data_IF_661690351759
#
_entry.id   IF_661690351759
#
_cell.length_a   1.000
_cell.length_b   1.000
_cell.length_c   1.000
_cell.angle_alpha   90.00
_cell.angle_beta   90.00
_cell.angle_gamma   90.00
#
_symmetry.space_group_name_H-M   'P 1'
#
loop_
_entity.id
_entity.type
_entity.pdbx_description
1 polymer ?
#
# COMPACT_ATOMS: atom_id res chain seq x y z
N UNK A 1 16.03 -88.36 -27.46
CA UNK A 1 16.31 -88.26 -28.81
C UNK A 1 16.45 -86.49 -28.40
N UNK A 2 17.35 -85.69 -29.20
CA UNK A 2 17.92 -84.11 -28.60
C UNK A 2 16.89 -83.49 -29.69
N UNK A 3 16.48 -82.45 -29.41
CA UNK A 3 16.12 -81.03 -29.46
C UNK A 3 16.51 -80.01 -30.74
N UNK A 4 15.80 -79.00 -30.57
CA UNK A 4 14.99 -77.77 -30.14
C UNK A 4 14.06 -77.48 -30.67
N UNK A 5 13.26 -76.45 -30.38
CA UNK A 5 13.21 -75.73 -28.88
C UNK A 5 13.14 -73.96 -29.81
N UNK A 6 11.79 -73.45 -29.26
CA UNK A 6 12.04 -72.18 -28.89
C UNK A 6 11.29 -71.52 -27.15
N UNK A 7 11.67 -69.98 -27.19
CA UNK A 7 12.19 -69.60 -25.61
C UNK A 7 10.86 -68.50 -25.17
N UNK A 8 10.61 -68.79 -24.29
CA UNK A 8 9.64 -67.70 -23.25
C UNK A 8 10.38 -66.15 -23.21
N UNK A 9 10.31 -65.92 -24.39
CA UNK A 9 10.96 -64.20 -24.00
C UNK A 9 10.37 -63.47 -25.35
N UNK A 10 8.91 -63.71 -25.37
CA UNK A 10 7.99 -62.47 -25.96
C UNK A 10 7.17 -61.89 -25.47
N UNK A 11 6.79 -62.14 -23.69
CA UNK A 11 6.11 -61.10 -23.29
C UNK A 11 6.61 -60.56 -22.37
N UNK A 12 7.65 -59.58 -22.66
CA UNK A 12 8.26 -58.57 -22.11
C UNK A 12 8.26 -57.00 -22.72
N UNK A 13 7.57 -56.66 -24.04
CA UNK A 13 7.70 -55.27 -24.73
C UNK A 13 6.63 -54.79 -24.64
N UNK A 14 5.53 -54.88 -23.69
CA UNK A 14 4.15 -54.28 -23.41
C UNK A 14 4.28 -53.43 -22.16
N UNK A 15 5.34 -53.63 -21.57
CA UNK A 15 5.39 -52.49 -20.00
C UNK A 15 6.31 -52.18 -19.78
N UNK A 16 7.38 -51.40 -20.37
CA UNK A 16 8.63 -50.29 -20.98
C UNK A 16 7.93 -48.84 -21.15
N UNK A 17 7.31 -48.81 -21.59
CA UNK A 17 6.82 -47.25 -22.19
C UNK A 17 6.66 -46.21 -20.89
N UNK A 18 5.71 -46.47 -19.97
CA UNK A 18 5.04 -45.49 -19.00
C UNK A 18 5.83 -45.32 -17.88
N UNK A 19 6.94 -45.38 -17.85
CA UNK A 19 8.16 -45.33 -16.51
C UNK A 19 9.18 -44.23 -16.92
N UNK A 20 8.68 -43.83 -17.72
CA UNK A 20 9.42 -42.11 -18.15
C UNK A 20 9.17 -41.89 -19.40
N UNK A 21 8.69 -40.57 -19.85
CA UNK A 21 8.84 -39.19 -18.82
C UNK A 21 7.58 -38.40 -18.50
N UNK A 22 7.40 -37.86 -18.66
CA UNK A 22 6.38 -36.51 -18.17
C UNK A 22 5.88 -36.45 -19.47
N UNK A 23 4.32 -36.92 -20.09
CA UNK A 23 3.71 -36.28 -21.20
C UNK A 23 2.45 -35.41 -20.68
N UNK A 24 2.75 -33.92 -21.58
CA UNK A 24 1.97 -32.93 -21.14
C UNK A 24 0.87 -33.39 -21.83
N UNK A 25 -0.71 -32.94 -21.74
CA UNK A 25 -1.73 -33.24 -22.70
C UNK A 25 -1.62 -31.48 -23.11
N UNK A 26 -0.75 -31.91 -24.53
CA UNK A 26 -1.03 -30.20 -25.25
C UNK A 26 -2.18 -30.76 -26.18
N UNK A 27 -3.04 -29.36 -26.78
CA UNK A 27 -3.86 -29.55 -27.65
C UNK A 27 -3.25 -30.09 -29.23
N UNK A 28 -3.70 -31.05 -29.94
CA UNK A 28 -2.94 -31.46 -30.78
C UNK A 28 -2.64 -30.19 -32.07
N UNK A 29 -3.29 -29.35 -31.80
CA UNK A 29 -3.12 -27.66 -32.80
C UNK A 29 -1.65 -27.58 -32.73
N UNK A 30 -0.85 -27.56 -30.95
CA UNK A 30 0.18 -26.45 -30.43
C UNK A 30 1.27 -27.63 -30.42
N UNK A 31 1.54 -28.90 -30.80
CA UNK A 31 2.82 -29.87 -30.72
C UNK A 31 3.23 -29.55 -32.02
N UNK A 32 4.50 -29.91 -31.48
CA UNK A 32 5.54 -29.58 -32.47
C UNK A 32 5.57 -31.21 -33.03
N UNK A 33 5.75 -30.95 -34.93
CA UNK A 33 5.22 -31.80 -35.73
C UNK A 33 6.47 -32.97 -35.87
N UNK A 34 6.97 -33.03 -34.52
CA UNK A 34 8.60 -34.03 -34.45
C UNK A 34 7.63 -34.51 -33.53
N UNK A 35 7.21 -34.27 -32.63
CA UNK A 35 6.70 -35.14 -31.23
C UNK A 35 5.13 -35.76 -31.25
N UNK A 36 4.33 -35.59 -32.58
CA UNK A 36 2.93 -35.98 -32.69
C UNK A 36 2.90 -37.65 -32.00
N UNK A 37 3.80 -38.39 -32.82
CA UNK A 37 3.74 -39.96 -32.28
C UNK A 37 3.90 -40.28 -30.79
N UNK A 38 4.14 -38.94 -30.19
CA UNK A 38 3.78 -39.59 -28.85
C UNK A 38 2.83 -38.68 -27.72
N UNK A 39 1.98 -38.57 -28.55
CA UNK A 39 0.66 -37.87 -28.36
C UNK A 39 -0.41 -39.14 -27.95
N UNK A 40 -0.13 -39.86 -26.68
CA UNK A 40 -1.56 -40.42 -26.58
C UNK A 40 -2.95 -40.38 -26.73
N UNK A 41 -3.48 -40.58 -27.68
CA UNK A 41 -4.94 -40.23 -27.81
C UNK A 41 -6.14 -41.00 -27.04
N UNK A 42 -6.80 -40.41 -26.89
CA UNK A 42 -8.04 -40.81 -26.12
C UNK A 42 -8.28 -42.65 -26.39
N UNK A 43 -8.51 -42.94 -27.96
CA UNK A 43 -8.21 -44.36 -28.59
C UNK A 43 -7.51 -44.77 -28.50
N UNK A 44 -5.85 -44.30 -28.15
CA UNK A 44 -4.82 -45.38 -27.14
C UNK A 44 -4.91 -45.96 -26.17
N UNK A 45 -5.53 -44.96 -25.47
CA UNK A 45 -5.79 -45.25 -23.93
C UNK A 45 -6.77 -46.38 -23.79
N UNK A 46 -7.89 -46.23 -24.70
CA UNK A 46 -8.69 -47.12 -24.62
C UNK A 46 -8.33 -48.49 -25.25
N UNK A 47 -7.73 -48.96 -26.10
CA UNK A 47 -6.84 -49.68 -26.38
C UNK A 47 -6.31 -50.69 -26.08
N UNK A 48 -4.54 -49.68 -25.07
CA UNK A 48 -3.98 -50.39 -24.39
C UNK A 48 -4.89 -50.22 -22.61
N UNK A 49 -6.08 -50.28 -22.69
CA UNK A 49 -7.09 -50.74 -21.63
C UNK A 49 -7.65 -52.02 -21.75
N UNK A 50 -7.47 -52.57 -22.99
CA UNK A 50 -7.37 -53.93 -23.30
C UNK A 50 -9.14 -54.21 -23.50
N UNK A 51 -10.47 -52.80 -23.97
CA UNK A 51 -11.25 -52.79 -24.35
C UNK A 51 -11.58 -54.08 -25.19
N UNK A 52 -11.55 -55.47 -25.41
CA UNK A 52 -11.86 -56.41 -25.90
C UNK A 52 -13.54 -56.77 -25.10
N UNK A 53 -14.11 -56.90 -25.91
CA UNK A 53 -16.01 -56.73 -25.74
C UNK A 53 -16.07 -57.87 -25.24
N UNK A 54 -15.62 -57.55 -23.81
CA UNK A 54 -16.32 -58.60 -22.61
C UNK A 54 -17.59 -57.49 -21.92
N UNK A 55 -18.90 -58.04 -21.50
CA UNK A 55 -19.96 -57.32 -21.27
C UNK A 55 -19.62 -57.45 -19.43
N UNK A 56 -19.13 -56.44 -18.91
CA UNK A 56 -19.01 -56.42 -17.46
C UNK A 56 -20.26 -56.48 -16.70
N UNK A 57 -21.24 -57.07 -15.86
CA UNK A 57 -22.26 -56.99 -15.36
C UNK A 57 -22.19 -55.07 -14.51
N UNK A 58 -23.01 -54.27 -14.79
CA UNK A 58 -23.28 -53.20 -14.04
C UNK A 58 -23.38 -53.50 -12.51
N UNK A 59 -22.20 -53.26 -12.26
CA UNK A 59 -22.31 -53.06 -10.62
C UNK A 59 -22.58 -51.61 -9.88
N UNK A 60 -23.60 -51.41 -8.74
CA UNK A 60 -23.56 -50.32 -8.53
C UNK A 60 -22.98 -49.69 -7.41
N UNK A 61 -21.77 -48.59 -7.39
CA UNK A 61 -20.84 -48.26 -6.34
C UNK A 61 -21.02 -46.82 -5.89
N UNK A 62 -21.47 -46.72 -4.98
CA UNK A 62 -21.66 -45.77 -3.93
C UNK A 62 -20.41 -44.30 -4.37
N UNK A 63 -21.21 -43.19 -4.17
CA UNK A 63 -20.13 -42.23 -4.93
C UNK A 63 -19.68 -41.19 -3.65
N UNK A 64 -18.86 -41.49 -3.06
CA UNK A 64 -17.61 -40.52 -2.11
C UNK A 64 -16.34 -40.28 -2.46
N UNK A 65 -16.05 -38.71 -2.78
CA UNK A 65 -14.92 -38.47 -2.82
C UNK A 65 -13.50 -38.51 -4.10
N UNK A 66 -13.19 -37.74 -4.83
CA UNK A 66 -12.62 -38.15 -6.00
C UNK A 66 -11.55 -36.90 -5.69
N UNK A 67 -10.59 -37.38 -5.91
CA UNK A 67 -9.51 -36.11 -5.22
C UNK A 67 -8.44 -36.81 -7.01
N UNK A 68 -7.53 -35.68 -7.44
CA UNK A 68 -6.39 -35.68 -8.18
C UNK A 68 -5.81 -37.41 -8.76
N UNK A 69 -6.17 -38.18 -9.30
CA UNK A 69 -5.08 -39.35 -9.87
C UNK A 69 -4.14 -38.55 -9.76
N UNK A 70 -2.67 -39.52 -9.12
CA UNK A 70 -1.80 -39.16 -8.70
C UNK A 70 -0.93 -39.95 -9.89
N UNK A 71 0.42 -39.89 -10.49
CA UNK A 71 0.79 -40.49 -11.80
C UNK A 71 1.62 -42.40 -11.06
N UNK A 72 0.26 -43.42 -11.47
CA UNK A 72 0.99 -44.32 -11.23
C UNK A 72 0.06 -45.20 -9.95
N UNK A 73 -0.80 -44.52 -9.97
CA UNK A 73 -2.32 -45.29 -8.94
C UNK A 73 -2.78 -45.82 -9.99
N UNK A 74 -3.04 -47.43 -9.38
CA UNK A 74 -3.52 -48.40 -10.05
C UNK A 74 -5.30 -48.44 -9.88
N UNK A 75 -6.22 -48.23 -10.71
CA UNK A 75 -7.35 -48.04 -11.04
C UNK A 75 -8.06 -49.37 -10.76
N UNK A 76 -8.22 -50.51 -10.07
CA UNK A 76 -8.85 -51.51 -10.16
C UNK A 76 -10.13 -51.24 -10.22
N UNK A 77 -11.45 -51.82 -10.68
CA UNK A 77 -12.35 -52.01 -10.63
C UNK A 77 -13.26 -50.82 -11.28
N UNK A 78 -12.38 -49.81 -11.78
CA UNK A 78 -13.34 -48.87 -12.12
C UNK A 78 -13.37 -49.04 -13.38
N UNK A 79 -14.60 -48.95 -14.77
CA UNK A 79 -14.86 -49.43 -15.91
C UNK A 79 -13.94 -48.10 -16.22
N UNK A 80 -13.66 -48.48 -17.70
CA UNK A 80 -13.06 -47.15 -18.55
C UNK A 80 -13.66 -46.33 -18.58
N UNK A 81 -15.26 -45.90 -18.85
CA UNK A 81 -15.78 -44.81 -18.58
C UNK A 81 -15.48 -44.05 -17.37
N UNK A 82 -15.88 -44.31 -16.37
CA UNK A 82 -14.97 -43.47 -15.22
C UNK A 82 -13.90 -43.15 -15.20
N UNK A 83 -13.05 -44.04 -15.77
CA UNK A 83 -11.21 -43.69 -15.86
C UNK A 83 -11.15 -41.96 -16.48
N UNK A 84 -11.93 -42.48 -17.76
CA UNK A 84 -12.14 -41.28 -18.75
C UNK A 84 -13.14 -39.98 -18.10
N UNK A 85 -13.79 -40.37 -17.40
CA UNK A 85 -15.17 -39.30 -16.79
C UNK A 85 -14.24 -38.67 -15.58
N UNK A 86 -12.81 -39.49 -15.08
CA UNK A 86 -12.09 -38.50 -14.09
C UNK A 86 -11.08 -38.02 -14.48
N UNK A 87 -9.90 -37.89 -15.95
CA UNK A 87 -9.72 -37.59 -16.66
C UNK A 87 -9.94 -36.71 -17.36
N UNK A 88 -11.15 -36.45 -17.71
CA UNK A 88 -12.15 -35.32 -18.12
C UNK A 88 -12.79 -34.64 -17.19
N UNK A 89 -12.54 -34.49 -15.78
CA UNK A 89 -13.13 -33.63 -15.33
C UNK A 89 -11.97 -32.65 -14.53
N UNK A 90 -12.41 -31.66 -15.35
CA UNK A 90 -11.73 -30.89 -15.08
C UNK A 90 -11.35 -29.90 -13.81
N UNK A 91 -9.64 -29.47 -13.63
CA UNK A 91 -9.84 -29.35 -12.43
C UNK A 91 -10.66 -28.20 -11.70
N UNK A 92 -11.24 -28.23 -10.21
CA UNK A 92 -11.86 -26.99 -9.87
C UNK A 92 -11.42 -25.37 -9.62
N UNK A 93 -11.16 -24.69 -10.18
CA UNK A 93 -11.15 -23.43 -10.54
C UNK A 93 -11.93 -22.64 -9.72
N UNK A 94 -11.08 -22.77 -8.61
CA UNK A 94 -11.83 -21.59 -7.38
C UNK A 94 -11.47 -19.75 -7.67
N UNK A 95 -12.55 -19.11 -7.63
CA UNK A 95 -12.72 -17.88 -8.08
C UNK A 95 -11.51 -16.62 -6.50
N UNK A 96 -11.60 -15.73 -7.29
CA UNK A 96 -10.71 -14.68 -6.93
C UNK A 96 -11.76 -13.69 -6.90
N UNK A 97 -11.70 -12.90 -5.65
CA UNK A 97 -12.31 -11.99 -5.38
C UNK A 97 -11.84 -10.54 -5.24
N UNK A 98 -12.05 -9.45 -6.03
CA UNK A 98 -11.97 -8.25 -5.55
C UNK A 98 -12.19 -7.39 -4.63
N UNK A 99 -11.34 -7.43 -3.35
CA UNK A 99 -11.40 -6.91 -2.12
C UNK A 99 -11.96 -5.53 -1.87
N UNK A 100 -13.39 -4.96 -1.59
CA UNK A 100 -13.43 -3.74 -0.86
C UNK A 100 -12.36 -3.23 0.04
N UNK A 101 -12.36 -1.83 -0.47
CA UNK A 101 -11.43 -0.80 -0.01
C UNK A 101 -12.35 0.33 0.05
N UNK A 102 -11.65 1.59 1.18
CA UNK A 102 -11.89 2.72 1.52
C UNK A 102 -10.74 3.97 1.59
N UNK A 103 -10.76 4.76 0.65
CA UNK A 103 -9.96 5.94 1.06
C UNK A 103 -9.90 7.46 1.44
N UNK A 104 -9.54 8.36 1.92
CA UNK A 104 -9.09 9.51 2.13
C UNK A 104 -8.01 10.31 1.87
N UNK A 105 -8.51 11.40 1.22
CA UNK A 105 -7.82 12.39 0.29
C UNK A 105 -7.66 13.56 0.94
N UNK A 106 -7.01 14.55 1.04
CA UNK A 106 -7.12 15.65 1.86
C UNK A 106 -6.51 16.97 0.62
N UNK A 107 -7.27 17.87 0.85
CA UNK A 107 -7.24 19.16 -0.69
C UNK A 107 -6.02 19.90 0.28
N UNK A 108 -5.58 20.26 1.02
CA UNK A 108 -4.35 20.65 1.77
C UNK A 108 -3.26 19.92 2.21
N UNK A 109 -2.50 20.42 2.57
CA UNK A 109 -0.97 20.22 2.85
C UNK A 109 -0.85 19.71 4.07
N UNK A 110 -0.71 18.50 4.25
CA UNK A 110 -0.26 17.90 5.84
C UNK A 110 0.37 18.56 7.00
N UNK A 111 0.98 19.53 6.32
CA UNK A 111 2.08 20.13 7.34
C UNK A 111 1.83 21.72 7.14
N UNK A 112 2.44 22.51 7.91
CA UNK A 112 2.39 24.34 8.43
C UNK A 112 2.56 24.63 9.64
N UNK A 113 1.82 26.03 9.44
CA UNK A 113 2.59 26.68 10.80
C UNK A 113 1.16 26.36 11.83
N UNK A 114 2.60 26.14 12.90
CA UNK A 114 1.22 26.08 14.40
C UNK A 114 0.54 27.47 14.24
N UNK A 115 -0.60 27.10 14.89
CA UNK A 115 -1.74 28.12 14.34
C UNK A 115 -2.50 28.91 13.72
N UNK A 116 -1.79 28.13 12.15
CA UNK A 116 -2.35 28.88 10.90
C UNK A 116 -3.70 27.57 10.96
N UNK A 117 -4.94 28.59 10.22
CA UNK A 117 -6.32 28.07 9.93
C UNK A 117 -5.97 27.35 8.66
N UNK A 118 -6.58 26.14 8.26
CA UNK A 118 -6.71 25.57 7.01
C UNK A 118 -7.83 24.99 7.13
N UNK A 119 -8.63 25.26 5.75
CA UNK A 119 -9.69 24.84 5.32
C UNK A 119 -8.73 23.51 4.70
N UNK A 120 -9.52 22.14 4.39
CA UNK A 120 -9.59 21.15 4.25
C UNK A 120 -10.92 20.43 3.83
N UNK A 121 -11.18 19.88 2.42
CA UNK A 121 -11.61 19.22 1.85
C UNK A 121 -11.35 18.04 2.17
N UNK A 122 -11.92 17.31 2.89
CA UNK A 122 -11.55 15.91 3.00
C UNK A 122 -12.15 14.77 2.16
N UNK A 123 -11.74 14.42 0.89
CA UNK A 123 -12.56 13.07 0.30
C UNK A 123 -12.24 11.90 0.30
N UNK A 124 -13.41 11.13 0.56
CA UNK A 124 -13.45 9.82 1.18
C UNK A 124 -14.34 8.93 -0.45
N UNK A 125 -13.75 7.83 -0.49
CA UNK A 125 -13.89 7.31 -1.96
C UNK A 125 -14.59 5.63 -1.37
N UNK A 126 -15.00 4.70 -1.42
CA UNK A 126 -15.36 3.82 -0.99
C UNK A 126 -15.56 2.80 -2.80
N UNK A 127 -14.70 1.59 -3.10
CA UNK A 127 -14.22 0.79 -3.74
C UNK A 127 -14.79 -0.26 -3.60
N UNK A 128 -16.17 -1.10 -4.14
CA UNK A 128 -16.67 -1.87 -3.52
C UNK A 128 -16.24 -3.34 -3.77
N UNK A 129 -15.02 -3.44 -4.57
CA UNK A 129 -14.96 -4.79 -5.74
C UNK A 129 -16.24 -5.58 -5.61
N UNK A 130 -15.78 -6.80 -4.85
CA UNK A 130 -17.12 -7.72 -5.35
C UNK A 130 -17.79 -8.06 -3.97
N UNK A 131 -17.97 -6.67 -3.06
CA UNK A 131 -18.52 -7.01 -1.80
C UNK A 131 -20.04 -6.73 -2.09
N UNK A 132 -20.89 -6.52 -1.21
CA UNK A 132 -22.12 -6.19 -1.06
C UNK A 132 -22.19 -4.29 -1.48
N UNK A 133 -23.22 -4.17 -1.60
CA UNK A 133 -23.60 -2.16 -1.54
C UNK A 133 -23.10 -1.91 -0.32
N UNK A 134 -22.78 -0.77 -0.38
CA UNK A 134 -22.06 0.34 0.59
C UNK A 134 -23.71 0.38 1.42
N UNK A 135 -23.54 0.33 3.25
CA UNK A 135 -24.60 0.91 3.64
C UNK A 135 -24.49 2.08 4.27
N UNK A 136 -23.15 2.28 4.71
CA UNK A 136 -22.60 4.23 5.33
C UNK A 136 -21.30 3.98 5.40
N UNK A 137 -21.01 5.49 5.39
CA UNK A 137 -19.93 5.78 5.00
C UNK A 137 -18.89 7.27 6.18
N UNK A 138 -19.06 7.34 6.56
CA UNK A 138 -18.55 8.67 7.51
C UNK A 138 -16.71 8.58 7.31
N UNK A 139 -16.64 10.29 7.73
CA UNK A 139 -15.26 10.87 7.90
C UNK A 139 -15.35 11.05 9.47
N UNK A 140 -14.04 10.72 10.62
CA UNK A 140 -13.91 10.96 11.94
C UNK A 140 -12.50 11.81 11.83
N UNK A 141 -12.66 12.70 13.03
CA UNK A 141 -12.03 13.18 13.24
C UNK A 141 -11.37 12.78 15.02
N UNK A 142 -10.27 12.04 15.01
CA UNK A 142 -10.07 11.28 16.19
C UNK A 142 -11.12 10.51 16.18
N UNK A 143 -11.56 10.37 17.02
CA UNK A 143 -13.18 9.23 17.21
C UNK A 143 -14.57 10.37 17.42
N UNK A 144 -14.60 11.60 17.11
CA UNK A 144 -15.44 12.41 16.44
C UNK A 144 -15.90 12.65 15.23
N UNK A 145 -16.72 12.32 15.05
CA UNK A 145 -17.67 12.09 13.65
C UNK A 145 -18.27 13.82 12.74
N UNK A 146 -17.25 13.94 11.63
CA UNK A 146 -17.13 14.93 11.32
C UNK A 146 -18.25 15.46 10.63
N UNK A 147 -18.71 14.49 9.70
CA UNK A 147 -19.96 14.66 8.61
C UNK A 147 -21.00 14.03 8.91
N UNK A 148 -22.16 14.13 9.04
CA UNK A 148 -23.23 14.60 10.02
C UNK A 148 -24.23 13.60 9.13
N UNK A 149 -24.38 12.63 9.59
CA UNK A 149 -25.35 11.24 8.62
C UNK A 149 -24.58 10.43 7.88
N UNK A 150 -25.03 9.05 8.00
CA UNK A 150 -24.04 8.01 7.09
C UNK A 150 -24.75 8.05 5.80
N UNK A 151 -23.21 8.25 4.65
CA UNK A 151 -23.85 8.32 3.43
C UNK A 151 -23.93 7.22 3.00
N UNK A 152 -24.91 6.62 1.51
CA UNK A 152 -24.80 5.45 0.95
C UNK A 152 -23.84 5.55 -0.67
N UNK A 153 -23.84 7.08 -0.45
CA UNK A 153 -23.09 7.48 -2.21
C UNK A 153 -21.64 6.89 -2.03
N UNK A 154 -21.16 6.31 -2.99
CA UNK A 154 -20.07 5.79 -2.90
C UNK A 154 -18.90 6.80 -3.12
N UNK A 155 -18.82 7.93 -2.62
CA UNK A 155 -18.66 9.58 -2.77
C UNK A 155 -18.63 9.94 -1.68
N UNK A 156 -17.99 10.88 -1.11
CA UNK A 156 -18.40 11.53 0.42
C UNK A 156 -16.90 12.72 0.12
N UNK A 157 -17.85 14.18 0.59
CA UNK A 157 -16.90 15.23 0.66
C UNK A 157 -17.29 15.58 1.79
N UNK A 158 -16.25 16.15 2.89
CA UNK A 158 -16.38 17.18 3.29
C UNK A 158 -15.42 18.33 3.95
N UNK A 159 -16.15 19.19 4.00
CA UNK A 159 -15.08 20.55 4.39
C UNK A 159 -15.07 21.01 5.49
N UNK A 160 -13.98 21.22 5.91
CA UNK A 160 -14.30 21.46 7.39
C UNK A 160 -12.81 22.96 7.45
N UNK A 161 -12.72 23.80 8.37
CA UNK A 161 -11.56 24.53 9.01
C UNK A 161 -10.85 23.99 10.04
N UNK A 162 -9.59 23.67 10.45
CA UNK A 162 -9.23 23.36 11.52
C UNK A 162 -8.19 24.55 11.82
N UNK A 163 -7.45 24.36 13.40
CA UNK A 163 -6.41 24.96 13.73
C UNK A 163 -5.26 24.17 13.43
N UNK A 164 -4.29 24.49 12.77
CA UNK A 164 -3.19 23.48 13.20
C UNK A 164 -2.61 23.59 14.50
N UNK A 165 -1.90 22.36 15.46
CA UNK A 165 -1.78 22.03 16.50
C UNK A 165 -0.08 21.09 16.61
N UNK A 166 0.71 21.53 17.26
CA UNK A 166 1.58 20.49 17.70
C UNK A 166 1.33 18.93 17.99
N UNK A 167 0.02 18.92 18.18
CA UNK A 167 -0.73 17.57 18.47
C UNK A 167 -0.85 16.98 16.86
N UNK A 168 -0.98 16.16 16.59
CA UNK A 168 -1.44 15.54 14.99
C UNK A 168 -2.87 15.56 14.84
N UNK A 169 -3.67 16.36 14.75
CA UNK A 169 -5.51 15.87 13.93
C UNK A 169 -5.23 15.23 12.74
N UNK A 170 -5.71 14.20 13.76
CA UNK A 170 -6.09 12.92 12.32
C UNK A 170 -7.49 12.99 11.86
N UNK A 171 -7.73 12.32 10.96
CA UNK A 171 -8.45 12.20 10.01
C UNK A 171 -8.72 10.89 9.24
N UNK A 172 -9.95 10.24 9.51
CA UNK A 172 -10.29 8.45 8.88
C UNK A 172 -11.15 8.57 8.21
N UNK A 173 -12.07 7.67 7.21
CA UNK A 173 -12.71 7.58 6.77
C UNK A 173 -13.21 5.87 7.29
N UNK A 174 -14.66 5.99 7.68
CA UNK A 174 -14.90 4.13 7.81
C UNK A 174 -16.00 4.33 6.80
N UNK A 175 -16.41 2.68 6.69
CA UNK A 175 -17.53 2.86 5.74
C UNK A 175 -17.79 0.82 6.25
N UNK A 176 -19.13 0.44 6.08
CA UNK A 176 -19.87 -0.49 6.36
C UNK A 176 -20.21 -0.27 5.16
N UNK A 177 -20.34 -2.23 4.83
CA UNK A 177 -20.94 -2.69 3.93
C UNK A 177 -21.83 -4.22 3.75
N UNK A 178 -22.44 -4.42 2.92
CA UNK A 178 -23.20 -5.92 2.97
C UNK A 178 -22.10 -6.69 2.28
N UNK A 179 -22.18 -8.30 2.95
CA UNK A 179 -21.82 -9.08 2.17
C UNK A 179 -22.14 -9.27 0.61
N UNK A 180 -21.26 -9.92 -0.76
CA UNK A 180 -21.28 -9.83 -1.95
C UNK A 180 -21.75 -11.24 -2.14
N UNK A 181 -22.16 -11.40 -3.47
CA UNK A 181 -22.94 -12.50 -3.75
C UNK A 181 -21.51 -13.56 -4.15
N UNK A 182 -22.21 -14.81 -3.93
CA UNK A 182 -20.59 -15.81 -4.43
C UNK A 182 -20.67 -16.25 -5.64
N UNK A 183 -19.76 -16.08 -6.07
CA UNK A 183 -18.89 -16.28 -7.45
C UNK A 183 -19.23 -17.92 -8.20
N UNK A 184 -19.44 -18.10 -9.41
CA UNK A 184 -19.90 -19.27 -9.63
C UNK A 184 -18.20 -20.20 -9.59
N UNK A 185 -18.03 -21.11 -8.94
CA UNK A 185 -17.01 -22.12 -9.11
C UNK A 185 -16.83 -22.78 -10.90
N UNK A 186 -15.57 -22.67 -11.34
CA UNK A 186 -15.56 -23.37 -12.74
C UNK A 186 -15.18 -24.76 -12.59
N UNK A 187 -15.33 -25.60 -14.09
CA UNK A 187 -16.57 -25.70 -14.73
C UNK A 187 -17.86 -25.69 -14.10
N UNK A 188 -17.69 -26.10 -12.83
CA UNK A 188 -19.55 -27.02 -11.91
C UNK A 188 -20.26 -25.53 -12.26
N UNK A 189 -20.39 -24.35 -12.54
CA UNK A 189 -21.15 -23.28 -12.33
C UNK A 189 -22.10 -23.09 -11.37
N UNK A 190 -21.59 -24.05 -9.90
CA UNK A 190 -22.65 -23.46 -8.69
C UNK A 190 -21.60 -22.30 -7.80
N UNK A 191 -22.71 -21.86 -7.18
CA UNK A 191 -21.98 -20.32 -6.39
C UNK A 191 -20.74 -21.45 -5.27
N UNK A 192 -19.92 -20.34 -4.85
CA UNK A 192 -18.65 -20.73 -4.18
C UNK A 192 -19.31 -20.47 -2.43
N UNK A 193 -19.32 -21.89 -2.20
CA UNK A 193 -19.56 -22.29 -0.72
C UNK A 193 -18.68 -22.15 0.35
N UNK A 194 -17.41 -21.49 0.08
CA UNK A 194 -16.61 -21.00 1.01
C UNK A 194 -17.14 -19.99 2.42
N UNK A 195 -16.83 -20.24 3.30
CA UNK A 195 -17.41 -18.99 3.89
C UNK A 195 -16.68 -17.85 4.05
N UNK A 196 -17.89 -16.76 4.04
CA UNK A 196 -17.74 -15.52 3.99
C UNK A 196 -16.23 -14.87 4.71
N UNK A 197 -15.47 -14.11 4.43
CA UNK A 197 -14.42 -13.92 5.23
C UNK A 197 -13.92 -12.07 4.68
N UNK A 198 -14.05 -11.19 5.63
CA UNK A 198 -13.47 -9.87 5.18
C UNK A 198 -12.34 -9.86 4.55
N UNK A 199 -11.90 -8.77 3.92
CA UNK A 199 -10.51 -8.72 2.96
C UNK A 199 -9.60 -10.10 2.64
N UNK A 200 -10.17 -10.83 2.25
CA UNK A 200 -9.61 -12.30 1.58
C UNK A 200 -10.03 -12.28 0.41
N UNK A 201 -9.13 -12.39 -0.67
CA UNK A 201 -9.04 -12.62 -2.22
C UNK A 201 -9.67 -14.05 -2.51
N UNK A 202 -9.33 -14.81 -1.42
CA UNK A 202 -9.80 -16.18 -1.77
C UNK A 202 -11.00 -17.07 -1.00
N UNK A 203 -11.47 -15.64 -1.27
CA UNK A 203 -13.29 -16.18 -0.40
C UNK A 203 -14.25 -14.78 -0.75
N UNK A 204 -15.85 -15.70 -0.58
CA UNK A 204 -16.71 -14.49 -0.86
C UNK A 204 -16.67 -13.63 0.36
N UNK A 205 -16.84 -12.41 -0.01
CA UNK A 205 -16.96 -10.70 0.66
C UNK A 205 -18.13 -10.82 1.37
N UNK A 206 -17.50 -11.19 2.83
CA UNK A 206 -18.33 -10.96 4.03
C UNK A 206 -18.84 -9.10 3.96
N UNK A 207 -19.77 -9.24 4.53
CA UNK A 207 -20.28 -8.08 5.23
C UNK A 207 -19.15 -7.27 6.17
N UNK A 208 -18.81 -6.30 6.30
CA UNK A 208 -18.11 -5.27 7.63
C UNK A 208 -18.65 -4.09 7.57
N UNK A 209 -18.89 -3.35 9.08
CA UNK A 209 -19.02 -3.01 9.68
C UNK A 209 -18.26 -1.26 9.98
N UNK A 210 -16.92 -1.70 9.58
CA UNK A 210 -15.82 -0.76 10.10
C UNK A 210 -15.03 -0.39 9.00
N UNK A 211 -14.86 -0.74 8.22
CA UNK A 211 -13.75 -0.91 7.08
C UNK A 211 -12.88 0.59 7.25
N UNK A 212 -11.60 0.85 7.58
CA UNK A 212 -11.19 1.70 7.57
C UNK A 212 -10.29 2.14 6.57
N UNK A 213 -10.19 3.77 6.22
CA UNK A 213 -9.05 4.06 5.31
C UNK A 213 -7.80 4.36 5.87
N UNK A 214 -6.68 4.77 4.83
CA UNK A 214 -5.74 5.85 5.55
C UNK A 214 -5.55 6.54 6.50
N UNK A 215 -4.90 6.91 7.42
CA UNK A 215 -5.20 8.07 8.06
C UNK A 215 -4.54 9.09 7.50
N UNK A 216 -5.12 10.20 7.54
CA UNK A 216 -4.77 11.85 7.01
C UNK A 216 -4.58 12.58 8.12
N UNK A 217 -3.18 13.41 7.85
CA UNK A 217 -3.02 13.89 9.30
C UNK A 217 -2.44 15.12 9.06
N UNK A 218 -3.17 16.67 10.06
CA UNK A 218 -2.88 17.42 9.86
C UNK A 218 -1.70 18.08 11.42
N UNK A 219 -0.76 18.05 11.05
CA UNK A 219 0.60 18.48 12.05
C UNK A 219 0.84 19.91 12.64
N UNK A 220 0.61 20.79 12.76
CA UNK A 220 1.40 22.16 13.02
C UNK A 220 2.58 22.38 13.51
N UNK A 221 4.18 22.43 12.87
CA UNK A 221 5.18 22.97 13.00
C UNK A 221 5.64 24.69 13.41
N UNK A 222 6.62 24.72 14.20
CA UNK A 222 6.69 25.96 14.71
C UNK A 222 7.26 26.16 13.46
N UNK A 223 7.35 27.48 12.86
CA UNK A 223 8.46 28.83 11.99
C UNK A 223 9.34 28.41 12.46
N UNK A 224 10.73 28.72 12.13
CA UNK A 224 12.23 29.57 11.98
C UNK A 224 12.15 30.84 11.06
N UNK A 225 12.43 31.97 11.53
CA UNK A 225 12.26 33.39 10.54
C UNK A 225 13.81 33.58 10.41
N UNK A 226 14.88 34.35 9.99
CA UNK A 226 15.69 34.60 9.52
C UNK A 226 16.04 35.85 8.53
N UNK A 227 16.96 36.02 8.16
CA UNK A 227 17.37 37.17 6.71
C UNK A 227 18.62 38.27 7.80
N UNK A 228 18.78 39.49 7.19
CA UNK A 228 19.41 41.14 7.11
C UNK A 228 18.15 41.47 7.58
N UNK A 229 18.44 42.20 8.20
CA UNK A 229 17.63 43.51 8.80
C UNK A 229 18.23 44.83 9.09
N UNK A 230 17.53 45.78 8.40
CA UNK A 230 18.27 47.29 8.82
C UNK A 230 18.16 47.81 10.24
N UNK A 231 17.30 47.04 11.27
CA UNK A 231 16.97 47.08 12.47
C UNK A 231 17.35 45.50 13.26
N UNK A 232 17.08 45.26 14.40
CA UNK A 232 16.77 44.45 15.07
C UNK A 232 15.37 44.60 15.19
N UNK A 233 15.06 43.33 14.97
CA UNK A 233 13.38 42.98 15.04
C UNK A 233 12.97 43.40 16.36
N UNK A 234 11.53 43.82 17.00
CA UNK A 234 11.23 44.40 18.10
C UNK A 234 9.83 43.57 18.16
N UNK A 235 9.27 43.60 16.97
CA UNK A 235 7.59 43.08 17.03
C UNK A 235 7.48 41.75 15.88
N UNK A 236 6.93 41.11 16.22
CA UNK A 236 6.45 39.87 15.36
C UNK A 236 6.11 40.18 13.97
N UNK A 237 5.45 41.26 13.54
CA UNK A 237 5.43 41.94 12.20
C UNK A 237 6.58 42.00 11.25
N UNK A 238 7.87 42.64 12.28
CA UNK A 238 8.85 42.79 11.43
C UNK A 238 9.65 41.41 11.14
N UNK A 239 9.09 40.30 12.57
CA UNK A 239 9.90 39.18 11.89
C UNK A 239 9.42 38.30 10.58
N UNK A 240 8.21 38.53 10.82
CA UNK A 240 7.27 37.92 9.94
C UNK A 240 7.74 38.57 7.92
N UNK A 241 8.17 39.68 8.48
CA UNK A 241 8.48 40.04 7.60
C UNK A 241 10.21 40.38 6.73
N UNK A 242 10.67 39.01 7.32
CA UNK A 242 11.92 38.65 6.78
C UNK A 242 12.34 37.92 5.57
N UNK A 243 13.05 38.16 5.02
CA UNK A 243 13.19 36.92 4.11
C UNK A 243 13.46 35.37 3.91
N UNK A 244 13.89 35.12 4.74
CA UNK A 244 14.28 33.61 5.28
C UNK A 244 12.84 33.22 5.76
N UNK A 245 12.16 32.19 5.91
CA UNK A 245 10.94 31.10 6.68
C UNK A 245 11.47 29.60 6.25
N UNK A 246 11.62 28.99 7.56
CA UNK A 246 11.22 27.66 7.07
C UNK A 246 10.51 26.93 8.41
N UNK A 247 10.02 25.50 8.31
CA UNK A 247 9.18 24.92 9.43
C UNK A 247 10.37 24.27 10.38
N UNK A 248 10.33 23.90 11.21
CA UNK A 248 10.94 22.59 12.44
C UNK A 248 11.04 21.45 11.47
N UNK A 249 10.34 20.95 11.13
CA UNK A 249 10.61 20.00 9.43
C UNK A 249 11.23 19.86 8.84
N UNK A 250 11.85 21.24 8.10
CA UNK A 250 12.32 21.40 6.88
C UNK A 250 13.89 21.13 6.80
N UNK A 251 14.44 21.64 8.00
CA UNK A 251 16.16 20.95 8.04
C UNK A 251 16.34 21.74 9.84
N UNK A 252 17.97 21.45 9.92
CA UNK A 252 18.58 21.79 10.97
C UNK A 252 19.47 22.72 10.41
N UNK A 253 19.06 22.82 9.28
CA UNK A 253 20.32 23.67 8.62
C UNK A 253 19.71 24.63 7.73
N UNK A 254 19.95 25.95 7.35
CA UNK A 254 19.58 27.03 6.74
C UNK A 254 20.55 27.67 6.25
N UNK A 255 20.65 28.87 5.12
CA UNK A 255 21.05 29.45 4.49
C UNK A 255 20.54 31.06 4.35
N UNK A 256 21.49 32.01 5.53
CA UNK A 256 20.95 33.41 5.47
C UNK A 256 22.15 34.19 4.63
N UNK A 257 21.25 34.95 3.60
CA UNK A 257 21.94 35.69 2.89
C UNK A 257 22.05 37.30 3.54
N UNK A 258 23.29 37.59 3.68
CA UNK A 258 23.89 38.66 4.24
C UNK A 258 22.94 39.88 3.94
N UNK A 259 23.01 40.39 2.58
CA UNK A 259 23.07 41.23 1.18
C UNK A 259 24.56 42.29 1.64
N UNK A 260 24.27 43.27 0.90
CA UNK A 260 25.63 44.22 1.47
C UNK A 260 25.39 45.60 2.04
N UNK A 261 23.48 46.20 2.50
CA UNK A 261 23.15 47.02 2.43
C UNK A 261 23.12 46.64 4.34
N UNK A 262 22.91 45.95 4.63
CA UNK A 262 22.17 45.59 6.27
C UNK A 262 23.49 44.93 6.90
N UNK A 263 23.06 45.39 8.22
CA UNK A 263 24.27 45.40 8.74
C UNK A 263 24.03 44.14 9.82
N UNK A 264 22.93 43.73 10.09
CA UNK A 264 22.19 43.21 11.33
C UNK A 264 21.25 41.95 10.93
N UNK A 265 21.95 40.52 11.26
CA UNK A 265 21.37 39.14 10.63
C UNK A 265 20.88 38.51 12.04
N UNK A 266 19.42 38.64 12.35
CA UNK A 266 18.51 38.12 12.92
C UNK A 266 18.51 36.61 12.72
N UNK A 267 18.68 35.57 13.15
CA UNK A 267 18.01 34.21 13.64
C UNK A 267 16.53 33.57 14.67
N UNK A 268 15.57 33.46 14.34
CA UNK A 268 14.33 33.81 15.58
C UNK A 268 14.22 31.74 15.48
N UNK A 269 14.44 31.61 16.77
CA UNK A 269 14.43 29.95 17.15
C UNK A 269 13.46 29.82 17.62
N UNK A 270 12.64 28.97 17.84
CA UNK A 270 11.30 28.39 18.35
C UNK A 270 11.91 28.20 19.66
N UNK A 271 10.83 27.79 20.51
CA UNK A 271 10.69 26.99 21.93
C UNK A 271 11.56 25.73 21.85
N UNK A 272 12.32 24.83 22.54
CA UNK A 272 13.08 23.71 22.62
C UNK A 272 14.59 23.13 21.29
N UNK A 273 14.62 25.03 20.48
CA UNK A 273 15.21 24.97 19.64
C UNK A 273 16.67 25.74 20.26
N UNK A 274 17.91 25.22 19.93
CA UNK A 274 19.18 26.50 20.18
C UNK A 274 20.09 26.49 18.70
N UNK A 275 20.47 27.56 18.66
CA UNK A 275 21.99 27.69 17.80
C UNK A 275 22.95 27.09 18.16
N UNK A 276 23.64 26.66 17.11
CA UNK A 276 24.79 25.42 17.32
C UNK A 276 26.25 25.99 16.48
N UNK A 277 25.60 26.06 15.42
CA UNK A 277 26.90 26.76 14.63
C UNK A 277 26.49 27.70 13.75
N UNK A 278 27.22 29.15 12.93
CA UNK A 278 27.09 29.41 12.11
C UNK A 278 28.33 29.50 11.12
N UNK A 279 28.65 29.44 10.48
CA UNK A 279 29.75 28.94 9.35
C UNK A 279 29.56 29.99 8.22
N UNK A 280 30.27 31.30 7.91
CA UNK A 280 30.33 31.98 6.93
C UNK A 280 30.66 31.16 5.35
N UNK A 281 30.32 30.95 4.92
CA UNK A 281 30.55 30.25 3.76
C UNK A 281 31.92 30.65 2.39
N UNK A 282 32.13 32.20 2.39
CA UNK A 282 33.46 32.91 1.66
C UNK A 282 34.22 32.75 2.37
N UNK A 283 34.50 32.85 3.15
CA UNK A 283 35.40 32.97 4.46
C UNK A 283 36.24 31.54 5.28
N UNK A 284 34.81 30.97 5.33
CA UNK A 284 34.85 29.68 6.08
C UNK A 284 35.48 30.18 7.40
N UNK A 285 34.93 30.90 7.59
CA UNK A 285 35.01 31.67 9.37
C UNK A 285 33.47 31.07 10.16
N UNK A 286 34.22 30.68 11.41
CA UNK A 286 33.15 30.27 12.27
C UNK A 286 32.35 31.45 13.32
N UNK A 287 31.26 31.78 12.66
CA UNK A 287 30.53 32.82 13.34
C UNK A 287 29.86 32.81 14.75
N UNK A 288 29.42 31.45 14.86
CA UNK A 288 29.10 30.94 16.09
C UNK A 288 28.57 32.14 17.66
N UNK A 289 29.85 32.66 17.96
CA UNK A 289 29.92 33.38 18.95
C UNK A 289 29.59 34.63 19.09
N UNK A 290 29.55 35.41 17.48
CA UNK A 290 28.78 36.59 17.26
C UNK A 290 27.56 36.76 17.80
N UNK A 291 26.79 35.79 17.38
CA UNK A 291 25.37 35.66 17.52
C UNK A 291 24.47 35.82 19.11
N UNK A 292 24.75 36.49 19.19
CA UNK A 292 23.47 37.05 20.60
C UNK A 292 22.18 36.71 21.13
N UNK A 293 21.70 35.80 22.04
CA UNK A 293 20.87 34.76 22.15
C UNK A 293 19.91 35.79 23.44
N UNK A 294 18.79 36.32 22.98
CA UNK A 294 17.58 37.38 23.32
C UNK A 294 16.38 36.67 23.18
N UNK A 295 15.53 37.05 24.68
CA UNK A 295 14.28 36.56 24.45
C UNK A 295 13.40 36.99 24.04
N UNK A 296 12.16 36.53 23.02
CA UNK A 296 11.48 37.36 22.04
C UNK A 296 10.22 36.41 22.28
N UNK A 297 9.06 37.71 22.29
CA UNK A 297 7.62 37.08 22.15
C UNK A 297 6.88 37.10 20.89
N UNK A 298 6.85 35.33 20.20
CA UNK A 298 6.14 35.80 18.64
C UNK A 298 5.09 35.31 18.64
N UNK A 299 4.28 35.60 18.23
CA UNK A 299 2.98 35.08 17.89
C UNK A 299 2.98 34.18 16.35
N UNK A 300 2.46 33.03 16.96
CA UNK A 300 2.11 31.84 16.06
C UNK A 300 1.17 32.46 14.78
N UNK A 301 0.81 31.68 13.76
CA UNK A 301 0.30 31.67 12.75
C UNK A 301 -1.80 31.97 13.63
N UNK A 302 -1.42 31.36 14.78
CA UNK A 302 -2.83 31.80 15.41
C UNK A 302 -3.10 32.99 16.03
N UNK A 303 -1.94 34.21 15.84
CA UNK A 303 -1.95 34.89 17.44
C UNK A 303 -1.47 34.85 18.47
N UNK A 304 -1.13 33.31 19.14
CA UNK A 304 -1.15 33.40 20.53
C UNK A 304 0.64 33.57 20.51
N UNK A 305 0.97 33.89 21.84
CA UNK A 305 2.44 34.51 22.15
C UNK A 305 2.76 33.11 22.58
N UNK A 306 4.32 32.84 21.68
CA UNK A 306 5.87 31.84 21.72
C UNK A 306 6.62 32.46 22.47
N UNK A 307 7.32 31.83 23.47
CA UNK A 307 8.28 32.30 23.76
C UNK A 307 9.22 31.79 22.43
N UNK A 308 10.07 32.60 21.75
CA UNK A 308 10.99 31.80 21.03
C UNK A 308 12.63 32.53 21.34
N UNK A 309 13.59 32.43 21.16
CA UNK A 309 14.71 33.07 21.12
C UNK A 309 15.32 33.42 19.37
N UNK A 310 15.88 34.86 20.21
CA UNK A 310 16.15 35.72 18.77
C UNK A 310 17.53 35.61 18.81
N UNK A 311 18.24 34.96 18.15
CA UNK A 311 19.81 34.88 17.87
C UNK A 311 20.28 36.27 16.89
N UNK A 312 20.89 37.25 16.91
CA UNK A 312 21.67 38.79 16.72
C UNK A 312 22.90 38.78 16.49
N UNK A 313 23.58 38.93 15.20
CA UNK A 313 24.55 39.23 14.91
C UNK A 313 24.71 40.81 14.48
N UNK A 314 25.57 41.17 15.11
CA UNK A 314 25.43 42.76 14.63
C UNK A 314 26.59 43.56 13.82
N UNK A 315 26.88 44.36 13.20
CA UNK A 315 28.57 44.18 12.58
C UNK A 315 28.43 45.99 12.19
N UNK A 316 29.63 46.52 12.51
CA UNK A 316 29.75 48.02 12.37
C UNK A 316 29.88 48.73 10.94
N UNK A 317 30.08 47.35 9.88
CA UNK A 317 30.23 47.27 8.59
C UNK A 317 29.18 46.45 7.79
N UNK A 318 28.86 46.85 6.95
CA UNK A 318 27.95 46.07 6.06
C UNK A 318 28.98 45.48 5.55
N UNK A 319 28.66 43.94 4.80
CA UNK A 319 29.55 43.11 3.82
C UNK A 319 29.81 44.33 2.29
N UNK A 320 30.52 43.54 2.04
CA UNK A 320 31.25 44.35 0.73
C UNK A 320 30.71 43.98 -0.49
N UNK A 321 30.54 42.16 0.00
CA UNK A 321 29.73 41.09 -1.26
C UNK A 321 28.71 40.52 -0.39
N UNK A 322 27.65 39.94 -0.56
CA UNK A 322 26.70 39.01 -0.60
C UNK A 322 27.65 37.90 -0.09
N UNK A 323 27.35 37.62 1.69
CA UNK A 323 27.74 35.96 1.85
C UNK A 323 26.43 35.40 2.22
N UNK A 324 26.91 34.59 2.58
CA UNK A 324 25.67 33.06 3.01
C UNK A 324 26.36 32.15 4.66
N UNK A 325 25.66 32.75 5.35
CA UNK A 325 25.99 32.22 6.95
C UNK A 325 25.02 31.00 6.56
N UNK A 326 26.00 29.61 6.62
CA UNK A 326 25.41 27.93 7.11
C UNK A 326 25.15 28.42 8.44
N UNK A 327 23.61 28.47 8.91
CA UNK A 327 23.22 28.35 9.94
C UNK A 327 22.63 26.56 10.44
N UNK A 328 23.40 26.13 10.95
CA UNK A 328 23.20 24.74 11.84
C UNK A 328 22.57 25.07 13.49
N UNK A 329 21.29 24.68 13.99
CA UNK A 329 20.34 24.35 15.10
C UNK A 329 19.70 23.04 15.43
N UNK A 330 19.94 22.94 16.63
CA UNK A 330 19.43 21.47 17.28
C UNK A 330 18.69 21.67 17.97
N UNK A 331 17.47 20.69 18.45
CA UNK A 331 17.26 20.42 19.79
C UNK A 331 17.28 20.79 21.03
N UNK A 332 16.90 21.14 21.59
CA UNK A 332 17.05 21.12 23.35
C UNK A 332 17.13 19.31 24.10
N UNK A 333 17.87 18.76 24.26
CA UNK A 333 17.85 17.27 25.00
C UNK A 333 17.51 17.50 26.06
#
# INVERSE_FOLDING_TARGET
MLLPGRKASEFQTVTKVLKTDKIPLIREEEADPADRDKIVTAEDLLESLGAGSEVYPEGEVAHNDVGSLLKGTEVGGLSSIKILQLALSEPTVLPVYAVANVALSPSAPEHGEVGELVTITLTSQFNQGDAGPLVSQEIRKGSSIVLGEPSSASYTQQTTTVRRALTPITFQAHASHAAGEAKQVQPAGTPDVRPAEIGQPDAPQAANEDLESNIVQLLGHYGIFFGNAPAIPTTTAQVRAMAGFQLTRDGLEFVLETGTSNRIFPVLLPPGYRLVKVLDRETNAELTGQYQPRPFSMQDAGGTAQNYTMCVMEQAIAYTSNHHHLITIARNG
#
